data_IF_128038180529
#
_entry.id   IF_128038180529
#
_cell.length_a   1.000
_cell.length_b   1.000
_cell.length_c   1.000
_cell.angle_alpha   90.00
_cell.angle_beta   90.00
_cell.angle_gamma   90.00
#
_symmetry.space_group_name_H-M   'P 1'
#
loop_
_entity.id
_entity.type
_entity.pdbx_description
1 polymer ?
#
# COMPACT_ATOMS: atom_id res chain seq x y z
N UNK A 1 29.25 39.43 50.10
CA UNK A 1 29.56 37.92 50.50
C UNK A 1 28.73 37.44 49.98
N UNK A 2 28.67 36.58 48.67
CA UNK A 2 27.32 35.98 48.38
C UNK A 2 27.32 34.79 49.28
N UNK A 3 26.22 34.33 49.58
CA UNK A 3 25.89 32.81 50.24
C UNK A 3 25.80 31.82 49.37
N UNK A 4 26.84 30.69 49.64
CA UNK A 4 26.51 29.50 48.99
C UNK A 4 25.99 28.73 49.32
N UNK A 5 25.10 28.58 48.93
CA UNK A 5 23.93 27.23 49.37
C UNK A 5 24.51 25.65 48.81
N UNK A 6 24.65 24.51 49.43
CA UNK A 6 25.26 23.46 49.35
C UNK A 6 23.89 22.81 49.31
N UNK A 7 23.66 21.96 48.34
CA UNK A 7 22.07 20.90 48.18
C UNK A 7 22.93 19.48 48.79
N UNK A 8 21.56 18.30 49.32
CA UNK A 8 21.95 17.51 50.06
C UNK A 8 22.81 16.35 49.32
N UNK A 9 23.18 16.85 48.00
CA UNK A 9 24.43 15.91 47.55
C UNK A 9 25.78 16.07 47.23
N UNK A 10 26.26 17.39 47.92
CA UNK A 10 27.69 17.96 48.37
C UNK A 10 28.05 18.04 46.60
N UNK A 11 27.42 18.09 45.26
CA UNK A 11 27.46 19.53 44.17
C UNK A 11 27.50 20.63 44.42
N UNK A 12 28.74 21.70 44.69
CA UNK A 12 28.92 22.98 44.57
C UNK A 12 28.05 23.44 43.45
N UNK A 13 26.92 23.58 43.32
CA UNK A 13 26.55 24.29 42.16
C UNK A 13 26.89 25.48 42.18
N UNK A 14 27.83 25.89 41.72
CA UNK A 14 28.28 27.41 41.12
C UNK A 14 27.18 27.94 40.61
N UNK A 15 26.93 29.20 41.49
CA UNK A 15 25.74 30.18 41.28
C UNK A 15 26.58 31.20 39.86
N UNK A 16 26.70 30.47 38.94
CA UNK A 16 27.18 30.80 37.77
C UNK A 16 26.03 31.74 37.25
N UNK A 17 25.87 33.01 37.10
CA UNK A 17 24.75 33.96 37.01
C UNK A 17 24.73 33.02 35.56
N UNK A 18 23.69 32.71 35.23
CA UNK A 18 23.22 32.20 33.92
C UNK A 18 23.38 33.47 33.13
N UNK A 19 24.38 33.86 31.95
CA UNK A 19 24.48 34.93 31.31
C UNK A 19 22.76 34.80 30.25
N UNK A 20 23.02 35.49 29.71
CA UNK A 20 21.57 36.02 28.99
C UNK A 20 21.28 34.88 27.43
N UNK A 21 22.70 34.75 27.51
CA UNK A 21 23.62 33.78 26.11
C UNK A 21 23.79 31.67 26.66
N UNK A 22 23.78 32.01 28.14
CA UNK A 22 24.12 30.43 28.60
C UNK A 22 22.25 30.10 28.57
N UNK A 23 21.74 30.96 29.18
CA UNK A 23 19.78 30.84 29.25
C UNK A 23 19.22 30.58 28.20
N UNK A 24 20.02 31.02 26.90
CA UNK A 24 19.57 30.57 25.46
C UNK A 24 19.99 29.40 25.20
N UNK A 25 21.20 29.22 25.15
CA UNK A 25 21.95 27.72 24.82
C UNK A 25 21.54 26.56 25.95
N UNK A 26 21.16 26.59 26.85
CA UNK A 26 20.29 25.49 27.71
C UNK A 26 18.75 25.50 27.20
N UNK A 27 18.25 26.56 26.90
CA UNK A 27 16.46 26.47 26.37
C UNK A 27 16.99 25.89 25.15
N UNK A 28 17.69 26.05 23.91
CA UNK A 28 17.87 25.40 22.64
C UNK A 28 18.42 24.51 22.93
N UNK A 29 18.98 23.74 23.73
CA UNK A 29 19.00 22.53 24.28
C UNK A 29 18.28 21.53 25.08
N UNK A 30 17.57 22.22 25.58
CA UNK A 30 16.14 21.46 26.68
C UNK A 30 15.09 21.37 25.72
N UNK A 31 14.86 21.93 24.75
CA UNK A 31 13.69 21.97 23.46
C UNK A 31 14.24 21.42 22.71
N UNK A 32 15.71 21.19 22.36
CA UNK A 32 15.86 20.58 20.99
C UNK A 32 15.02 19.56 20.16
N UNK A 33 14.38 18.72 20.88
CA UNK A 33 13.42 17.40 20.64
C UNK A 33 12.32 17.95 20.48
N UNK A 34 11.86 19.08 21.25
CA UNK A 34 10.18 19.82 20.25
C UNK A 34 10.47 20.21 19.39
N UNK A 35 11.69 21.28 18.84
CA UNK A 35 11.95 22.02 17.24
C UNK A 35 11.67 20.79 16.61
N UNK A 36 12.35 18.84 16.54
CA UNK A 36 12.42 18.32 16.17
C UNK A 36 11.50 17.92 15.54
N UNK A 37 10.00 17.88 16.40
CA UNK A 37 9.07 17.05 16.24
C UNK A 37 8.39 18.45 15.27
N UNK A 38 8.34 19.54 15.37
CA UNK A 38 7.43 21.03 14.85
C UNK A 38 8.17 20.72 13.74
N UNK A 39 9.79 20.96 13.51
CA UNK A 39 10.34 20.89 12.09
C UNK A 39 9.76 19.37 11.35
N UNK A 40 9.92 18.65 11.80
CA UNK A 40 9.14 17.04 10.59
C UNK A 40 7.84 16.95 10.97
N UNK A 41 6.99 18.07 11.79
CA UNK A 41 5.63 17.94 11.79
C UNK A 41 5.28 19.02 10.30
N UNK A 42 6.56 19.99 10.09
CA UNK A 42 5.27 21.17 9.46
C UNK A 42 5.73 21.38 7.90
N UNK A 43 6.30 19.57 7.75
CA UNK A 43 5.93 19.95 5.75
C UNK A 43 5.06 19.11 5.34
N UNK A 44 4.07 18.75 6.00
CA UNK A 44 2.61 18.00 5.27
C UNK A 44 1.56 18.47 6.26
N UNK A 45 0.50 18.47 5.52
CA UNK A 45 -0.89 18.78 6.10
C UNK A 45 -1.51 17.52 7.27
N UNK A 46 -1.03 16.11 6.75
CA UNK A 46 -1.20 15.07 7.87
C UNK A 46 -0.07 15.31 8.64
N UNK A 47 0.85 15.53 8.90
CA UNK A 47 2.02 15.46 10.00
C UNK A 47 1.56 16.51 10.77
N UNK A 48 1.53 17.34 10.19
CA UNK A 48 0.42 19.26 11.18
C UNK A 48 -0.26 18.50 11.98
N UNK A 49 -1.39 17.97 11.05
CA UNK A 49 -3.04 17.64 12.07
C UNK A 49 -2.45 16.64 12.95
N UNK A 50 -1.84 15.54 12.54
CA UNK A 50 -1.72 14.67 13.47
C UNK A 50 -0.43 14.19 14.59
N UNK A 51 0.31 15.19 14.58
CA UNK A 51 1.38 14.96 15.30
C UNK A 51 1.20 15.89 16.59
N UNK A 52 1.64 14.85 17.68
CA UNK A 52 1.34 15.59 19.25
C UNK A 52 2.67 15.98 19.45
N UNK A 53 3.23 16.73 19.96
CA UNK A 53 4.30 17.97 20.29
C UNK A 53 4.65 17.27 21.51
N UNK A 54 4.32 16.02 22.31
CA UNK A 54 4.62 15.62 24.04
C UNK A 54 5.56 14.36 23.15
N UNK A 55 5.45 13.99 21.92
CA UNK A 55 5.94 12.77 21.46
C UNK A 55 7.16 12.83 20.59
N UNK A 56 8.64 12.06 20.49
CA UNK A 56 8.83 12.25 19.52
C UNK A 56 8.76 12.04 18.26
N UNK A 57 9.59 12.59 17.07
CA UNK A 57 9.39 12.38 15.62
C UNK A 57 8.75 10.96 15.27
N UNK A 58 10.16 10.02 15.60
CA UNK A 58 10.22 8.77 15.43
C UNK A 58 8.90 8.03 16.03
N UNK A 59 8.44 8.02 17.16
CA UNK A 59 7.58 7.89 17.78
C UNK A 59 6.01 8.31 16.85
N UNK A 60 5.62 9.65 16.82
CA UNK A 60 4.78 10.45 15.50
C UNK A 60 5.24 9.41 14.26
N UNK A 61 5.69 9.13 13.57
CA UNK A 61 5.69 8.15 12.52
C UNK A 61 5.46 7.08 12.95
N UNK A 62 6.23 6.56 13.66
CA UNK A 62 5.59 5.30 13.96
C UNK A 62 4.22 4.77 14.07
N UNK A 63 3.39 5.96 14.86
CA UNK A 63 2.19 5.72 14.97
C UNK A 63 1.08 6.39 14.10
N UNK A 64 1.55 6.95 12.76
CA UNK A 64 0.98 7.00 11.69
C UNK A 64 1.34 6.01 10.57
N UNK A 65 2.28 5.10 11.23
CA UNK A 65 2.42 3.71 10.29
C UNK A 65 3.50 4.09 9.23
N UNK A 66 4.23 5.59 9.62
CA UNK A 66 5.51 5.65 8.37
C UNK A 66 7.11 5.07 9.17
N UNK A 67 7.85 5.06 8.50
CA UNK A 67 9.23 5.50 8.93
C UNK A 67 9.79 6.63 8.59
N UNK A 68 10.83 6.66 10.00
CA UNK A 68 10.81 7.81 10.09
C UNK A 68 12.79 7.48 8.78
N UNK A 69 13.00 6.31 8.84
CA UNK A 69 14.16 5.90 7.99
C UNK A 69 13.65 4.95 6.83
N UNK A 70 13.91 4.87 5.65
CA UNK A 70 13.25 3.85 4.78
C UNK A 70 14.37 2.94 4.57
N UNK A 71 15.97 3.18 4.54
CA UNK A 71 16.73 2.26 4.27
C UNK A 71 16.77 1.43 5.71
N UNK A 72 16.45 1.57 6.75
CA UNK A 72 16.63 1.18 8.14
C UNK A 72 16.29 -0.21 8.11
N UNK A 73 17.13 -1.90 8.41
CA UNK A 73 17.00 -2.80 8.25
C UNK A 73 15.43 -3.38 9.20
N UNK A 74 14.95 -4.55 8.73
CA UNK A 74 13.39 -5.06 9.13
C UNK A 74 13.53 -5.21 11.29
N UNK A 75 14.28 -5.46 11.80
CA UNK A 75 15.13 -5.45 13.05
C UNK A 75 14.89 -4.62 13.31
N UNK A 76 15.13 -3.38 13.08
CA UNK A 76 15.39 -1.85 13.42
C UNK A 76 13.69 -1.49 13.92
N UNK A 77 13.25 -1.62 12.61
CA UNK A 77 12.07 -1.15 12.16
C UNK A 77 10.71 -1.83 13.45
N UNK A 78 11.29 -3.23 13.72
CA UNK A 78 10.51 -3.73 14.64
C UNK A 78 10.75 -3.16 15.63
N UNK A 79 12.07 -3.52 16.59
CA UNK A 79 12.32 -2.36 17.73
C UNK A 79 11.71 -1.46 18.03
N UNK A 80 11.40 -0.19 16.53
CA UNK A 80 11.08 0.49 17.18
C UNK A 80 9.66 0.90 17.31
N UNK A 81 8.96 -0.51 16.39
CA UNK A 81 7.43 -0.36 16.51
C UNK A 81 6.74 -1.35 18.27
N UNK A 82 7.74 -1.61 19.05
CA UNK A 82 7.73 -2.07 19.83
C UNK A 82 7.78 -0.88 21.08
N UNK A 83 8.39 -0.13 20.59
CA UNK A 83 8.52 1.25 21.92
C UNK A 83 7.05 2.02 21.58
N UNK A 84 6.64 1.94 20.96
CA UNK A 84 5.01 2.31 20.55
C UNK A 84 4.48 2.09 21.35
N UNK A 85 3.12 2.33 22.53
CA UNK A 85 2.48 1.71 23.08
C UNK A 85 0.93 0.96 22.08
N UNK A 86 1.06 -0.30 22.46
CA UNK A 86 0.21 -0.72 21.72
C UNK A 86 -1.52 -0.28 22.00
N UNK A 87 -2.13 -0.32 20.93
CA UNK A 87 -3.33 0.87 20.93
C UNK A 87 -3.10 2.19 21.00
N UNK A 88 -2.16 2.73 20.37
CA UNK A 88 -1.51 4.29 20.72
C UNK A 88 -2.15 5.01 19.09
N UNK A 89 -2.33 3.93 18.30
CA UNK A 89 -3.03 4.70 17.01
C UNK A 89 -4.25 5.40 16.77
N UNK A 90 -4.09 6.45 16.73
CA UNK A 90 -5.15 7.16 16.17
C UNK A 90 -5.65 6.72 14.74
N UNK A 91 -7.06 6.43 14.99
CA UNK A 91 -7.72 6.62 13.65
C UNK A 91 -7.79 7.68 12.95
N UNK A 92 -7.12 7.58 11.52
CA UNK A 92 -7.07 8.88 10.92
C UNK A 92 -8.50 9.18 9.98
N UNK A 93 -8.91 10.41 10.15
CA UNK A 93 -9.85 10.84 9.42
C UNK A 93 -10.23 10.50 8.27
N UNK A 94 -9.06 10.30 7.87
CA UNK A 94 -9.24 10.50 5.57
C UNK A 94 -8.97 8.92 5.94
N UNK A 95 -9.18 7.97 6.49
CA UNK A 95 -8.60 6.28 6.08
C UNK A 95 -9.87 5.84 5.68
N UNK A 96 -11.06 6.78 5.94
CA UNK A 96 -12.15 6.26 4.96
C UNK A 96 -12.38 6.66 3.96
N UNK A 97 -11.67 8.06 3.83
CA UNK A 97 -12.12 8.44 2.13
C UNK A 97 -10.62 7.72 1.25
N UNK A 98 -9.96 7.32 1.96
CA UNK A 98 -8.49 6.57 1.26
C UNK A 98 -9.27 5.41 1.04
N UNK A 99 -9.79 4.07 1.85
CA UNK A 99 -10.76 3.27 1.65
C UNK A 99 -11.58 3.38 0.47
N UNK A 100 -12.68 4.09 0.60
CA UNK A 100 -13.54 5.01 -0.38
C UNK A 100 -12.59 5.15 -2.01
N UNK A 101 -11.37 5.63 -1.92
CA UNK A 101 -10.97 5.78 -3.08
C UNK A 101 -10.06 4.59 -3.72
N UNK A 102 -9.71 3.98 -2.81
CA UNK A 102 -9.57 2.54 -3.05
C UNK A 102 -10.40 1.64 -3.61
N UNK A 103 -11.58 1.72 -3.10
CA UNK A 103 -12.59 0.85 -3.72
C UNK A 103 -13.28 1.26 -4.72
N UNK A 104 -13.35 2.89 -5.38
CA UNK A 104 -13.43 3.52 -6.77
C UNK A 104 -12.63 2.68 -7.51
N UNK A 105 -11.13 3.19 -6.96
CA UNK A 105 -10.31 2.79 -8.27
C UNK A 105 -10.32 1.35 -8.26
N UNK A 106 -10.61 0.46 -7.31
CA UNK A 106 -10.87 -1.17 -7.72
C UNK A 106 -11.65 -1.38 -8.55
N UNK A 107 -13.04 -0.93 -8.16
CA UNK A 107 -14.00 -0.72 -9.30
C UNK A 107 -14.00 -0.12 -10.63
N UNK A 108 -12.90 0.91 -10.46
CA UNK A 108 -12.68 1.78 -12.06
C UNK A 108 -11.57 0.94 -12.86
N UNK A 109 -11.42 -0.23 -12.43
CA UNK A 109 -9.77 -0.83 -12.58
C UNK A 109 -10.04 -1.52 -14.19
N UNK A 110 -10.15 -1.02 -15.05
CA UNK A 110 -10.13 -1.53 -16.46
C UNK A 110 -8.93 -2.47 -16.41
N UNK A 111 -8.88 -3.85 -16.81
CA UNK A 111 -8.79 -4.80 -17.29
C UNK A 111 -7.49 -4.13 -18.42
N UNK A 112 -6.11 -5.18 -18.40
CA UNK A 112 -4.88 -4.71 -19.19
C UNK A 112 -5.84 -4.77 -20.30
N UNK A 113 -5.55 -3.43 -21.06
CA UNK A 113 -6.13 -3.22 -22.80
C UNK A 113 -5.61 -4.66 -23.95
N UNK A 114 -6.26 -5.35 -24.30
CA UNK A 114 -5.59 -6.61 -25.40
C UNK A 114 -6.12 -5.89 -26.53
N UNK A 115 -4.85 -6.46 -27.73
CA UNK A 115 -4.61 -5.69 -28.61
C UNK A 115 -5.73 -6.77 -29.78
N UNK A 116 -6.21 -6.23 -30.63
CA UNK A 116 -7.47 -6.53 -31.95
C UNK A 116 -6.96 -7.93 -31.87
N UNK A 117 -5.93 -8.17 -32.34
CA UNK A 117 -5.09 -9.40 -32.88
C UNK A 117 -5.04 -10.31 -31.77
N UNK A 118 -4.89 -10.46 -30.79
CA UNK A 118 -4.76 -10.82 -29.56
C UNK A 118 -6.75 -11.35 -29.40
N UNK A 119 -7.50 -10.45 -29.32
CA UNK A 119 -9.07 -10.60 -28.93
C UNK A 119 -9.61 -11.55 -30.24
N UNK A 120 -9.36 -10.96 -31.67
CA UNK A 120 -9.73 -12.25 -32.63
C UNK A 120 -9.37 -13.83 -32.45
N UNK A 121 -8.03 -13.52 -31.87
CA UNK A 121 -7.56 -15.03 -31.77
C UNK A 121 -7.98 -15.94 -30.61
N UNK A 122 -8.11 -15.08 -29.39
CA UNK A 122 -8.83 -15.72 -27.97
C UNK A 122 -10.37 -16.04 -28.48
N UNK A 123 -11.19 -15.23 -29.43
CA UNK A 123 -12.66 -15.17 -29.53
C UNK A 123 -12.64 -16.55 -30.56
N UNK A 124 -11.61 -16.76 -31.67
CA UNK A 124 -11.34 -17.79 -32.27
C UNK A 124 -11.58 -19.39 -31.44
N UNK A 125 -10.46 -18.91 -30.48
CA UNK A 125 -10.15 -19.83 -29.97
C UNK A 125 -11.36 -20.60 -28.70
N UNK A 126 -11.63 -19.48 -28.31
CA UNK A 126 -13.22 -19.97 -27.36
C UNK A 126 -14.20 -20.62 -28.39
N UNK A 127 -14.42 -20.18 -29.36
CA UNK A 127 -15.14 -20.29 -30.50
C UNK A 127 -15.45 -22.09 -30.72
N UNK A 128 -14.07 -22.16 -30.49
CA UNK A 128 -13.84 -23.84 -31.29
C UNK A 128 -13.53 -24.26 -30.40
N UNK A 129 -13.21 -24.50 -29.36
CA UNK A 129 -12.78 -25.65 -28.27
C UNK A 129 -13.19 -25.13 -26.57
N UNK A 130 -14.40 -23.91 -26.56
CA UNK A 130 -14.81 -23.66 -25.28
C UNK A 130 -14.21 -23.51 -24.23
N UNK A 131 -14.21 -24.07 -22.86
CA UNK A 131 -13.20 -24.19 -21.96
C UNK A 131 -12.06 -25.02 -21.88
N UNK A 132 -11.89 -25.66 -22.91
CA UNK A 132 -10.98 -26.77 -22.95
C UNK A 132 -9.69 -25.93 -23.16
N UNK A 133 -8.61 -25.91 -22.55
CA UNK A 133 -7.37 -25.15 -22.78
C UNK A 133 -6.31 -25.93 -23.45
N UNK A 134 -6.50 -27.21 -22.84
CA UNK A 134 -5.93 -27.93 -23.28
C UNK A 134 -6.11 -28.63 -25.14
N UNK A 135 -6.89 -28.65 -25.21
CA UNK A 135 -7.76 -28.75 -26.78
C UNK A 135 -7.09 -27.49 -27.58
N UNK A 136 -7.04 -25.98 -26.92
CA UNK A 136 -6.60 -24.80 -27.15
C UNK A 136 -5.26 -24.69 -27.43
N UNK A 137 -4.28 -25.44 -26.62
CA UNK A 137 -2.99 -24.93 -26.78
C UNK A 137 -2.51 -26.21 -27.98
N UNK A 138 -3.17 -27.08 -28.05
CA UNK A 138 -2.77 -28.15 -29.32
C UNK A 138 -2.99 -27.85 -30.26
N UNK A 139 -4.19 -26.57 -30.70
CA UNK A 139 -5.05 -25.88 -32.23
C UNK A 139 -3.22 -25.23 -32.43
N UNK A 140 -2.24 -25.95 -33.29
CA UNK A 140 -1.29 -25.02 -34.02
C UNK A 140 -1.72 -24.35 -34.99
N UNK A 141 -3.11 -23.71 -35.78
CA UNK A 141 -3.67 -22.84 -36.60
C UNK A 141 -3.88 -21.72 -35.66
N UNK A 142 -4.40 -21.78 -34.58
CA UNK A 142 -5.29 -20.75 -34.21
C UNK A 142 -4.19 -20.49 -33.15
N UNK A 143 -3.25 -21.11 -31.91
CA UNK A 143 -2.34 -21.05 -31.08
C UNK A 143 -1.25 -21.14 -32.02
N UNK A 144 -0.30 -20.06 -32.88
CA UNK A 144 0.72 -19.96 -33.34
C UNK A 144 2.10 -20.09 -32.94
N UNK A 145 2.01 -19.42 -31.49
CA UNK A 145 2.81 -19.13 -30.55
C UNK A 145 3.10 -20.39 -29.54
N UNK A 146 2.32 -21.21 -29.79
CA UNK A 146 2.08 -22.38 -29.06
C UNK A 146 2.03 -22.15 -27.75
N UNK A 147 1.31 -21.22 -26.88
CA UNK A 147 1.15 -20.95 -25.34
C UNK A 147 0.57 -22.35 -24.86
N UNK A 148 0.91 -22.56 -23.42
CA UNK A 148 0.65 -23.53 -22.72
C UNK A 148 -0.86 -23.25 -21.97
N UNK A 149 -1.51 -23.94 -21.33
CA UNK A 149 -2.92 -24.00 -21.15
C UNK A 149 -2.99 -22.79 -20.51
N UNK A 150 -1.59 -22.36 -19.39
CA UNK A 150 -2.06 -21.90 -18.07
C UNK A 150 -2.03 -20.17 -18.44
N UNK A 151 -1.34 -20.10 -19.82
CA UNK A 151 -1.26 -18.70 -20.29
C UNK A 151 -2.33 -18.33 -21.19
N UNK A 152 -2.74 -19.48 -21.99
CA UNK A 152 -4.03 -19.35 -22.66
C UNK A 152 -5.68 -18.86 -21.48
N UNK A 153 -5.20 -19.83 -20.40
CA UNK A 153 -6.63 -19.19 -19.26
C UNK A 153 -6.44 -17.68 -19.03
N UNK A 154 -4.84 -17.70 -18.89
CA UNK A 154 -4.85 -16.32 -18.19
C UNK A 154 -5.23 -14.91 -19.64
N UNK A 155 -5.13 -15.24 -20.97
CA UNK A 155 -5.37 -14.63 -21.98
C UNK A 155 -6.80 -14.55 -21.69
N UNK A 156 -7.45 -15.88 -22.00
CA UNK A 156 -8.85 -15.79 -22.34
C UNK A 156 -9.84 -15.10 -21.08
N UNK A 157 -9.29 -15.40 -19.76
CA UNK A 157 -9.77 -14.45 -18.54
C UNK A 157 -9.70 -13.00 -18.40
N UNK A 158 -8.43 -12.62 -18.52
CA UNK A 158 -7.83 -11.44 -19.03
C UNK A 158 -8.73 -10.66 -19.89
N UNK A 159 -9.50 -11.60 -21.10
CA UNK A 159 -10.32 -11.24 -22.67
C UNK A 159 -11.49 -10.33 -21.98
N UNK A 160 -11.92 -11.65 -21.23
CA UNK A 160 -13.36 -11.52 -20.81
C UNK A 160 -13.50 -10.28 -19.56
N UNK A 161 -12.70 -10.19 -18.98
CA UNK A 161 -11.98 -9.21 -17.62
C UNK A 161 -12.81 -7.54 -18.41
N UNK A 162 -11.60 -7.71 -20.10
CA UNK A 162 -11.73 -6.61 -20.81
C UNK A 162 -13.09 -6.20 -21.18
N UNK A 163 -13.51 -7.27 -21.93
CA UNK A 163 -15.37 -7.21 -22.54
C UNK A 163 -16.17 -7.01 -21.27
N UNK A 164 -16.18 -7.63 -19.92
CA UNK A 164 -16.96 -7.11 -18.94
C UNK A 164 -16.44 -5.71 -18.81
N UNK A 165 -15.41 -4.98 -18.64
CA UNK A 165 -14.98 -3.31 -18.34
C UNK A 165 -15.67 -2.63 -19.81
N UNK A 166 -15.60 -2.94 -21.14
CA UNK A 166 -16.03 -1.91 -22.11
C UNK A 166 -17.67 -2.37 -22.38
N UNK A 167 -18.41 -3.18 -22.14
CA UNK A 167 -19.00 -3.68 -22.90
C UNK A 167 -19.78 -4.70 -21.71
N UNK A 168 -20.47 -3.67 -20.48
CA UNK A 168 -21.05 -4.49 -19.69
C UNK A 168 -22.27 -4.71 -19.67
N UNK A 169 -23.08 -4.23 -20.67
CA UNK A 169 -24.43 -4.72 -20.68
C UNK A 169 -24.47 -5.90 -21.76
N UNK A 170 -23.51 -5.60 -22.74
CA UNK A 170 -23.63 -6.66 -23.31
C UNK A 170 -22.75 -7.94 -22.78
N UNK A 171 -21.46 -7.70 -22.06
CA UNK A 171 -21.44 -8.89 -21.51
C UNK A 171 -22.85 -9.68 -20.28
N UNK A 172 -23.17 -9.21 -20.03
CA UNK A 172 -24.29 -9.03 -19.00
C UNK A 172 -25.41 -9.97 -19.49
N UNK A 173 -25.97 -9.90 -21.01
CA UNK A 173 -26.76 -10.39 -21.75
C UNK A 173 -25.77 -12.20 -22.05
N UNK A 174 -24.55 -11.73 -22.58
CA UNK A 174 -23.78 -12.91 -23.07
C UNK A 174 -23.55 -14.20 -21.97
N UNK A 175 -23.15 -13.73 -20.31
CA UNK A 175 -23.56 -14.23 -19.19
C UNK A 175 -24.70 -14.90 -19.14
N UNK A 176 -26.08 -14.41 -19.25
CA UNK A 176 -27.17 -14.77 -18.74
C UNK A 176 -27.51 -15.92 -19.66
N UNK A 177 -27.37 -15.83 -20.80
CA UNK A 177 -27.65 -16.69 -21.83
C UNK A 177 -26.67 -18.43 -21.77
N UNK A 178 -25.25 -17.93 -20.67
CA UNK A 178 -24.43 -19.27 -20.37
C UNK A 178 -23.33 -19.20 -21.63
N UNK A 179 -23.44 -18.10 -22.74
CA UNK A 179 -22.18 -17.90 -23.44
C UNK A 179 -20.77 -18.30 -22.86
N UNK A 180 -20.45 -17.35 -21.96
CA UNK A 180 -19.74 -17.25 -21.04
C UNK A 180 -19.51 -17.17 -19.79
N UNK A 181 -18.74 -17.41 -19.23
CA UNK A 181 -18.65 -17.29 -17.59
C UNK A 181 -17.12 -16.56 -16.86
N UNK A 182 -17.00 -16.04 -16.63
CA UNK A 182 -15.13 -15.46 -15.83
C UNK A 182 -14.75 -16.82 -15.11
N UNK A 183 -15.88 -17.08 -13.90
CA UNK A 183 -15.42 -18.29 -13.15
C UNK A 183 -15.10 -19.42 -13.56
N UNK A 184 -16.42 -19.88 -14.49
CA UNK A 184 -15.59 -21.06 -15.28
C UNK A 184 -14.69 -20.83 -16.43
N UNK A 185 -14.55 -20.07 -16.43
CA UNK A 185 -12.71 -20.04 -17.04
C UNK A 185 -11.68 -20.28 -16.85
N UNK A 186 -11.82 -19.39 -15.45
CA UNK A 186 -10.84 -19.15 -14.15
C UNK A 186 -10.68 -20.59 -13.73
N UNK A 187 -11.78 -21.43 -13.36
CA UNK A 187 -10.94 -22.66 -12.94
C UNK A 187 -9.58 -23.59 -13.38
N UNK A 188 -9.01 -23.65 -12.56
CA UNK A 188 -7.56 -24.86 -12.72
C UNK A 188 -8.06 -26.14 -13.36
N UNK A 189 -8.98 -26.81 -13.02
CA UNK A 189 -9.11 -28.15 -13.37
C UNK A 189 -9.48 -28.14 -15.08
N UNK A 190 -10.00 -26.72 -15.71
CA UNK A 190 -10.04 -26.87 -17.57
C UNK A 190 -8.78 -26.93 -18.21
N UNK A 191 -7.60 -26.36 -17.38
CA UNK A 191 -6.09 -26.66 -17.93
C UNK A 191 -6.02 -28.13 -18.40
N UNK A 192 -6.47 -29.09 -17.51
CA UNK A 192 -6.00 -30.59 -17.88
C UNK A 192 -6.66 -31.04 -18.87
N UNK A 193 -7.69 -30.46 -19.41
CA UNK A 193 -8.94 -30.88 -20.61
C UNK A 193 -10.26 -31.95 -19.48
N UNK A 194 -11.16 -31.59 -20.21
CA UNK A 194 -12.06 -32.58 -20.40
C UNK A 194 -11.65 -33.93 -20.63
N UNK A 195 -11.74 -34.94 -19.58
CA UNK A 195 -11.75 -36.30 -19.92
C UNK A 195 -12.38 -37.41 -20.36
#
# INVERSE_FOLDING_TARGET
MGRLRVTPKGKVKKNIPVTRVGKKQYLKRRFAHVRRVDVAGANNHFTQKYFDGSNTAAQNFTRLGLTTDPSAPKSVVELRKKQVRPKSRRRLEEEDTIAEQKALRQKSRIARPISEAEATTIVSLIKKHGTDFRAMSFDRKLNPFQLNPRQLQRQVVNYLRWEQAAFPEAFMEAEAKGWFSIAEYSDPKNRLGKK
#
